data_IF_154158187371
#
_entry.id   IF_154158187371
#
_cell.length_a   1.000
_cell.length_b   1.000
_cell.length_c   1.000
_cell.angle_alpha   90.00
_cell.angle_beta   90.00
_cell.angle_gamma   90.00
#
_symmetry.space_group_name_H-M   'P 1'
#
loop_
_entity.id
_entity.type
_entity.pdbx_description
1 polymer ?
#
# COMPACT_ATOMS: atom_id res chain seq x y z
N UNK A 1 15.43 -9.91 -11.72
CA UNK A 1 14.68 -8.86 -12.31
C UNK A 1 13.91 -8.53 -11.45
N UNK A 2 13.56 -7.29 -11.13
CA UNK A 2 12.88 -6.67 -9.37
C UNK A 2 11.44 -6.01 -10.07
N UNK A 3 10.58 -6.03 -8.86
CA UNK A 3 9.35 -5.60 -9.27
C UNK A 3 8.98 -4.46 -9.91
N UNK A 4 9.89 -3.67 -9.97
CA UNK A 4 9.59 -1.94 -10.80
C UNK A 4 10.21 -2.47 -12.33
N UNK A 5 11.15 -3.46 -12.25
CA UNK A 5 11.60 -3.58 -13.57
C UNK A 5 10.55 -4.69 -14.43
N UNK A 6 9.98 -5.67 -13.60
CA UNK A 6 8.51 -6.47 -14.39
C UNK A 6 7.60 -5.79 -14.40
N UNK A 7 7.07 -4.62 -13.56
CA UNK A 7 5.97 -3.55 -13.31
C UNK A 7 6.30 -2.68 -15.10
N UNK A 8 7.40 -2.06 -15.05
CA UNK A 8 8.05 -1.07 -16.51
C UNK A 8 7.70 -2.14 -17.26
N UNK A 9 7.83 -3.34 -17.91
CA UNK A 9 7.78 -4.21 -18.69
C UNK A 9 6.30 -4.36 -18.93
N UNK A 10 5.40 -4.88 -18.16
CA UNK A 10 4.16 -4.95 -18.58
C UNK A 10 3.64 -3.64 -18.83
N UNK A 11 3.90 -2.63 -18.32
CA UNK A 11 3.41 -1.32 -19.13
C UNK A 11 3.40 -0.58 -20.45
N UNK A 12 4.71 -1.25 -20.61
CA UNK A 12 5.14 -1.12 -22.20
C UNK A 12 4.46 -2.14 -23.06
N UNK A 13 4.29 -3.29 -22.54
CA UNK A 13 3.54 -4.23 -23.57
C UNK A 13 1.98 -3.96 -23.40
N UNK A 14 1.49 -2.94 -22.76
CA UNK A 14 0.02 -2.72 -22.70
C UNK A 14 -0.51 -3.64 -21.85
N UNK A 15 0.10 -4.40 -20.58
CA UNK A 15 -0.36 -5.46 -20.06
C UNK A 15 -0.62 -4.62 -18.61
N UNK A 16 -1.78 -3.45 -18.73
CA UNK A 16 -2.08 -2.94 -17.69
C UNK A 16 -2.82 -3.62 -16.14
N UNK A 17 -3.53 -4.75 -16.43
CA UNK A 17 -4.22 -5.62 -15.67
C UNK A 17 -2.88 -6.59 -15.01
N UNK A 18 -1.57 -6.66 -15.18
CA UNK A 18 -1.42 -7.71 -15.18
C UNK A 18 -0.25 -6.94 -14.37
N UNK A 19 0.17 -5.83 -14.65
CA UNK A 19 1.58 -4.96 -14.09
C UNK A 19 0.87 -4.78 -12.67
N UNK A 20 -1.01 -3.96 -12.59
CA UNK A 20 -1.38 -3.87 -11.53
C UNK A 20 -1.47 -5.02 -10.79
N UNK A 21 -1.75 -5.81 -10.75
CA UNK A 21 -1.82 -7.57 -10.34
C UNK A 21 -0.58 -7.66 -9.57
N UNK A 22 0.25 -7.70 -10.39
CA UNK A 22 2.14 -7.72 -9.83
C UNK A 22 2.35 -6.84 -9.13
N UNK A 23 2.39 -5.96 -9.21
CA UNK A 23 2.60 -4.30 -7.69
C UNK A 23 1.65 -4.65 -6.78
N UNK A 24 0.22 -5.17 -6.41
CA UNK A 24 -0.81 -5.32 -5.57
C UNK A 24 -0.44 -6.81 -5.36
N UNK A 25 -0.01 -7.63 -5.46
CA UNK A 25 0.79 -9.33 -5.37
C UNK A 25 2.14 -9.52 -4.18
N UNK A 26 3.01 -8.12 -4.20
CA UNK A 26 3.86 -7.90 -3.99
C UNK A 26 4.04 -5.96 -2.82
N UNK A 27 3.33 -5.48 -3.39
CA UNK A 27 3.10 -4.53 -2.80
C UNK A 27 2.19 -4.26 -1.82
N UNK A 28 1.59 -5.11 -1.60
CA UNK A 28 -0.10 -5.09 -0.88
C UNK A 28 -0.03 -4.92 0.55
N UNK A 29 1.27 -4.81 1.26
CA UNK A 29 1.64 -4.59 2.20
C UNK A 29 1.87 -3.08 2.45
N UNK A 30 0.59 -2.94 3.57
CA UNK A 30 0.92 -1.35 4.01
C UNK A 30 1.04 -1.51 5.76
N UNK A 31 2.38 -0.58 5.99
CA UNK A 31 2.72 -0.27 7.68
C UNK A 31 2.46 0.95 8.20
N UNK A 32 2.16 0.96 8.90
CA UNK A 32 1.90 1.93 10.08
C UNK A 32 3.24 1.89 11.11
N UNK A 33 3.74 2.68 11.51
CA UNK A 33 4.32 2.64 13.06
C UNK A 33 4.47 4.28 13.42
N UNK A 34 4.03 4.41 14.56
CA UNK A 34 3.85 5.00 15.32
C UNK A 34 4.94 5.34 16.58
N UNK A 35 5.66 6.34 16.44
CA UNK A 35 6.87 6.31 17.48
C UNK A 35 6.79 7.33 18.30
N UNK A 36 7.86 6.79 19.46
CA UNK A 36 7.89 8.18 20.67
C UNK A 36 9.32 8.01 20.81
N UNK A 37 9.86 6.79 20.51
CA UNK A 37 11.52 6.26 20.58
C UNK A 37 11.77 5.54 19.94
N UNK A 38 12.78 4.53 19.51
CA UNK A 38 13.34 3.34 19.20
C UNK A 38 12.69 2.35 20.06
N UNK A 39 12.47 2.26 21.50
CA UNK A 39 12.04 1.32 22.34
C UNK A 39 10.15 1.48 22.33
N UNK A 40 9.76 2.42 22.23
CA UNK A 40 8.59 2.72 22.25
C UNK A 40 7.57 3.61 20.58
N UNK A 41 7.24 2.32 20.46
CA UNK A 41 6.42 2.76 19.04
C UNK A 41 5.22 1.48 19.12
N UNK A 42 4.47 1.75 18.08
CA UNK A 42 3.28 0.45 17.77
C UNK A 42 3.31 0.63 15.96
N UNK A 43 3.21 -0.35 15.79
CA UNK A 43 3.51 -0.93 14.39
C UNK A 43 2.01 -1.32 13.76
N UNK A 44 1.92 -1.40 13.19
CA UNK A 44 0.54 -2.00 12.52
C UNK A 44 1.29 -2.38 10.94
N UNK A 45 0.95 -4.03 10.40
CA UNK A 45 1.01 -4.02 9.39
C UNK A 45 -0.65 -4.78 8.42
N UNK A 46 -0.73 -4.47 7.74
CA UNK A 46 -1.82 -4.68 6.98
C UNK A 46 -1.73 -5.82 5.73
N UNK A 47 -1.96 -6.91 5.48
CA UNK A 47 -2.10 -7.58 4.07
C UNK A 47 -3.21 -7.46 3.38
N UNK A 48 -2.72 -6.25 2.17
CA UNK A 48 -4.42 -5.97 1.17
C UNK A 48 -5.23 -7.05 0.69
N UNK A 49 -3.41 -8.04 0.48
CA UNK A 49 -4.41 -9.12 -0.54
C UNK A 49 -5.28 -10.06 -0.06
N UNK A 50 -4.66 -11.08 1.32
CA UNK A 50 -5.51 -11.39 2.37
C UNK A 50 -6.19 -11.52 3.80
N UNK A 51 -5.79 -9.72 3.63
CA UNK A 51 -6.68 -9.60 4.80
C UNK A 51 -5.86 -9.81 6.16
N UNK A 52 -4.92 -10.24 6.43
CA UNK A 52 -3.94 -10.13 7.71
C UNK A 52 -3.53 -8.90 8.08
N UNK A 53 -3.91 -8.85 9.31
CA UNK A 53 -2.91 -7.58 10.38
C UNK A 53 -2.05 -8.19 11.16
N UNK A 54 -0.81 -7.53 11.34
CA UNK A 54 0.38 -8.18 12.30
C UNK A 54 0.20 -6.66 13.10
N UNK A 55 0.48 -6.68 14.30
CA UNK A 55 0.38 -5.73 15.51
C UNK A 55 1.54 -6.31 15.79
N UNK A 56 3.09 -5.06 16.38
CA UNK A 56 4.44 -5.05 17.25
C UNK A 56 4.06 -3.86 18.16
N UNK A 57 4.37 -4.41 19.11
CA UNK A 57 4.58 -3.04 20.60
C UNK A 57 5.94 -3.25 20.64
N UNK A 58 6.52 -2.28 20.74
CA UNK A 58 7.84 -2.01 21.39
C UNK A 58 8.03 -2.40 23.00
N UNK A 59 8.91 -2.71 23.59
CA UNK A 59 9.30 -3.29 24.37
C UNK A 59 9.25 -2.38 25.57
N UNK A 60 9.21 -0.98 25.49
CA UNK A 60 9.38 0.13 26.45
C UNK A 60 7.72 0.47 26.23
N UNK A 61 6.96 0.07 25.68
CA UNK A 61 5.87 0.93 24.72
C UNK A 61 4.49 0.86 26.14
N UNK A 62 5.26 -0.69 27.28
CA UNK A 62 3.81 -0.57 27.64
C UNK A 62 3.47 -0.22 29.00
N UNK A 63 5.46 0.40 29.37
CA UNK A 63 5.52 1.35 30.42
C UNK A 63 5.18 2.35 30.78
N UNK A 64 5.12 2.90 29.59
CA UNK A 64 4.58 4.72 29.05
C UNK A 64 3.57 5.43 29.42
N UNK A 65 3.12 6.43 30.60
CA UNK A 65 2.25 6.91 30.88
C UNK A 65 1.14 7.28 30.00
N UNK A 66 2.04 7.24 28.77
CA UNK A 66 0.93 8.11 27.27
C UNK A 66 0.39 7.00 27.14
N UNK A 67 0.43 5.46 27.28
CA UNK A 67 0.00 4.11 26.61
C UNK A 67 -1.39 4.21 25.41
N UNK A 68 -2.38 4.85 26.61
CA UNK A 68 -3.32 4.73 26.13
C UNK A 68 -3.99 6.00 24.67
N UNK A 69 -3.17 7.31 25.17
CA UNK A 69 -2.70 7.79 24.08
C UNK A 69 -2.19 7.85 22.51
N UNK A 70 -1.30 7.21 22.99
CA UNK A 70 -0.41 6.24 21.50
C UNK A 70 -1.19 5.71 21.04
N UNK A 71 -1.69 4.86 21.55
CA UNK A 71 -2.89 3.78 21.13
C UNK A 71 -3.52 4.55 19.97
N UNK A 72 -4.47 5.79 20.68
CA UNK A 72 -5.18 6.14 20.01
C UNK A 72 -4.56 6.84 18.76
N UNK A 73 -3.85 7.34 19.13
CA UNK A 73 -2.92 8.31 18.18
C UNK A 73 -2.73 6.93 16.48
N UNK A 74 -2.19 5.54 17.17
CA UNK A 74 -1.95 4.62 16.60
C UNK A 74 -3.08 4.63 15.63
N UNK A 75 -4.21 4.18 16.22
CA UNK A 75 -5.39 3.98 15.39
C UNK A 75 -6.08 4.84 14.19
N UNK A 76 -5.64 6.27 14.83
CA UNK A 76 -5.89 7.26 13.99
C UNK A 76 -4.82 7.52 12.48
N UNK A 77 -3.91 6.67 12.74
CA UNK A 77 -3.03 6.56 11.93
C UNK A 77 -3.16 5.90 10.57
N UNK A 78 -3.24 4.84 11.14
CA UNK A 78 -3.78 3.60 10.62
C UNK A 78 -5.00 3.53 9.68
N UNK A 79 -6.19 3.99 10.41
CA UNK A 79 -7.56 4.55 9.77
C UNK A 79 -7.31 5.77 8.81
N UNK A 80 -6.63 6.56 8.62
CA UNK A 80 -5.99 7.64 7.89
C UNK A 80 -5.06 6.71 6.37
N UNK A 81 -3.90 6.34 7.11
CA UNK A 81 -3.21 5.45 5.75
C UNK A 81 -4.19 4.23 5.25
N UNK A 82 -4.95 3.73 5.58
CA UNK A 82 -6.31 2.49 4.99
C UNK A 82 -6.80 3.67 3.84
N UNK A 83 -7.71 4.98 4.58
CA UNK A 83 -8.42 5.26 3.58
C UNK A 83 -7.49 6.50 2.40
N UNK A 84 -6.49 6.16 2.42
CA UNK A 84 -5.59 7.48 1.64
C UNK A 84 -5.48 5.67 0.53
N UNK A 85 -5.19 4.74 1.06
CA UNK A 85 -4.55 3.81 0.21
C UNK A 85 -6.05 3.54 -0.66
N UNK A 86 -7.00 3.08 -0.44
CA UNK A 86 -8.02 2.92 -1.26
C UNK A 86 -8.41 4.45 -2.17
N UNK A 87 -8.22 5.39 -1.79
CA UNK A 87 -8.38 6.77 -2.68
C UNK A 87 -7.49 6.62 -3.73
N UNK A 88 -6.09 6.02 -3.70
CA UNK A 88 -4.85 5.72 -3.95
C UNK A 88 -5.54 4.73 -5.60
N UNK A 89 -5.95 3.34 -4.65
CA UNK A 89 -6.73 2.24 -5.63
C UNK A 89 -7.10 2.78 -6.41
N UNK A 90 -8.58 3.38 -5.92
CA UNK A 90 -9.56 3.44 -6.67
C UNK A 90 -9.02 4.72 -7.52
N UNK A 91 -8.42 6.08 -7.56
CA UNK A 91 -7.98 7.03 -8.59
C UNK A 91 -7.00 6.07 -9.77
N UNK A 92 -6.12 5.31 -9.37
CA UNK A 92 -6.05 4.26 -10.09
C UNK A 92 -6.42 3.57 -10.85
N UNK A 93 -7.69 2.45 -10.18
CA UNK A 93 -8.56 1.94 -10.81
C UNK A 93 -9.35 2.67 -12.16
N UNK A 94 -9.59 4.18 -11.79
CA UNK A 94 -10.35 4.87 -12.72
C UNK A 94 -9.28 5.52 -13.84
N UNK A 95 -8.63 5.11 -14.17
CA UNK A 95 -7.61 5.74 -14.98
C UNK A 95 -7.24 4.28 -15.54
N UNK A 96 -7.03 3.44 -15.25
CA UNK A 96 -6.80 1.76 -15.97
C UNK A 96 -7.82 1.94 -17.68
N UNK A 97 -9.26 2.63 -17.99
CA UNK A 97 -9.67 2.24 -19.28
C UNK A 97 -9.43 2.78 -20.07
N UNK A 98 -8.39 3.95 -19.94
CA UNK A 98 -8.20 5.39 -20.72
C UNK A 98 -6.74 4.76 -20.78
N UNK A 99 -5.75 3.99 -20.32
CA UNK A 99 -4.37 3.50 -20.24
C UNK A 99 -4.56 2.32 -21.05
N UNK A 100 -6.15 1.60 -21.74
CA UNK A 100 -6.38 0.13 -22.42
C UNK A 100 -6.65 0.53 -23.83
N UNK A 101 -7.18 1.79 -23.87
CA UNK A 101 -7.73 2.81 -24.84
C UNK A 101 -6.37 3.91 -25.30
N UNK A 102 -5.90 4.12 -25.09
CA UNK A 102 -4.43 4.55 -25.40
C UNK A 102 -3.49 3.50 -26.34
N UNK A 103 -3.43 2.03 -25.69
CA UNK A 103 -2.63 1.36 -25.94
C UNK A 103 -3.10 0.62 -27.45
N UNK A 104 -4.63 0.61 -27.23
CA UNK A 104 -5.10 -0.42 -28.84
C UNK A 104 -5.08 0.56 -30.17
N UNK A 105 -4.91 2.23 -29.44
CA UNK A 105 -5.12 3.56 -30.25
C UNK A 105 -3.30 3.28 -31.18
N UNK A 106 -2.29 3.00 -30.29
CA UNK A 106 -1.09 3.30 -31.48
C UNK A 106 -0.95 1.88 -32.85
N UNK A 107 -1.71 0.85 -32.09
CA UNK A 107 -2.03 -0.23 -32.69
C UNK A 107 -2.81 -0.33 -34.15
N UNK A 108 -3.29 0.49 -34.52
CA UNK A 108 -3.95 0.61 -35.69
C UNK A 108 -3.79 2.17 -36.51
N UNK A 109 -2.36 2.48 -36.10
CA UNK A 109 -1.77 3.63 -37.21
C UNK A 109 -0.31 2.86 -38.25
N UNK A 110 -0.10 1.70 -37.73
CA UNK A 110 0.81 0.72 -38.41
C UNK A 110 -0.06 -0.40 -39.87
#
# INVERSE_FOLDING_TARGET
MTIAEQFREKIKAGKFAEALTLVLSESGRFKVTTWISPEEYLTTQVNLVDGKIENEIGQKTLQNQAYQELCRLHCEQVQQGQEMIFRNLNSFAAILPTLEEASHSELLLE
#
